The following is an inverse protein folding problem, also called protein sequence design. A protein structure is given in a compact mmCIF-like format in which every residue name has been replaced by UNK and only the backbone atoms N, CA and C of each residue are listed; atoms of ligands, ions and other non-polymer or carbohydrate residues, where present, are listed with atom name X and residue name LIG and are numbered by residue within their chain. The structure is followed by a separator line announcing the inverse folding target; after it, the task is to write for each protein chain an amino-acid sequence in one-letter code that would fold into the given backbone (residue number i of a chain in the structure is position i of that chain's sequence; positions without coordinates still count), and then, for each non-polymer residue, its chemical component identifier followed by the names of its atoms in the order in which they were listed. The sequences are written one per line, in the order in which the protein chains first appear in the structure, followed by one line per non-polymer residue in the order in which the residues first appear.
data_IF_271732695841
#
_entry.id   IF_271732695841
#
_cell.length_a   1.000
_cell.length_b   1.000
_cell.length_c   1.000
_cell.angle_alpha   90.00
_cell.angle_beta   90.00
_cell.angle_gamma   90.00
#
_symmetry.space_group_name_H-M   'P 1'
#
loop_
_entity.id
_entity.type
_entity.pdbx_description
1 polymer ?
#
# COMPACT_ATOMS: atom_id res chain seq x y z
N UNK A 1 -24.83 -6.12 27.95
CA UNK A 1 -23.37 -6.19 28.41
C UNK A 1 -23.03 -4.96 29.14
N UNK A 2 -22.06 -5.07 30.45
CA UNK A 2 -21.40 -4.13 30.55
C UNK A 2 -20.56 -2.83 29.79
N UNK A 3 -20.77 -2.02 29.48
CA UNK A 3 -19.96 -0.93 28.60
C UNK A 3 -18.90 -0.64 28.11
N UNK A 4 -17.70 -1.49 29.77
CA UNK A 4 -16.53 -1.27 29.65
C UNK A 4 -15.76 -3.01 29.84
N UNK A 5 -16.83 -3.88 29.34
CA UNK A 5 -16.04 -5.03 29.72
C UNK A 5 -15.35 -5.81 28.02
N UNK A 6 -14.31 -6.57 28.26
CA UNK A 6 -13.33 -6.71 27.35
C UNK A 6 -14.30 -7.15 26.20
N UNK A 7 -15.13 -8.06 25.75
CA UNK A 7 -16.16 -8.30 24.80
C UNK A 7 -16.51 -7.32 24.00
N UNK A 8 -17.24 -6.33 24.85
CA UNK A 8 -17.42 -4.92 24.39
C UNK A 8 -16.44 -4.22 23.57
N UNK A 9 -15.42 -3.73 24.32
CA UNK A 9 -14.12 -2.99 23.87
C UNK A 9 -13.78 -3.74 22.77
N UNK A 10 -13.44 -5.12 22.38
CA UNK A 10 -12.46 -6.09 21.46
C UNK A 10 -13.61 -6.06 20.50
N UNK A 11 -15.20 -6.05 20.38
CA UNK A 11 -16.14 -6.36 19.37
C UNK A 11 -16.17 -4.38 18.39
N UNK A 12 -16.22 -3.62 19.42
CA UNK A 12 -15.97 -2.02 19.35
C UNK A 12 -14.68 -1.85 18.44
N UNK A 13 -13.69 -2.22 18.96
CA UNK A 13 -12.18 -2.27 17.98
C UNK A 13 -11.91 -3.21 16.65
N UNK A 14 -13.21 -4.32 16.61
CA UNK A 14 -13.27 -4.75 15.24
C UNK A 14 -14.27 -3.72 14.08
N UNK A 15 -15.36 -2.97 14.95
CA UNK A 15 -15.97 -2.56 14.07
C UNK A 15 -15.36 -1.51 13.23
N UNK A 16 -14.30 -0.81 14.42
CA UNK A 16 -13.41 0.33 13.79
C UNK A 16 -12.50 -0.07 13.03
N UNK A 17 -11.63 -1.02 12.90
CA UNK A 17 -10.78 -2.05 12.11
C UNK A 17 -11.15 -1.69 10.85
N UNK A 18 -12.57 -2.97 10.67
CA UNK A 18 -13.35 -3.05 9.58
C UNK A 18 -13.67 -1.82 8.82
N UNK A 19 -14.37 -1.01 9.23
CA UNK A 19 -14.59 0.35 9.06
C UNK A 19 -13.66 0.99 8.00
N UNK A 20 -12.31 1.06 8.88
CA UNK A 20 -11.15 1.63 8.54
C UNK A 20 -10.45 0.93 7.14
N UNK A 21 -10.37 -0.17 7.65
CA UNK A 21 -10.09 -0.84 6.08
C UNK A 21 -10.53 -0.94 4.79
N UNK A 22 -12.29 -0.92 4.97
CA UNK A 22 -12.66 -1.18 3.77
C UNK A 22 -13.25 0.45 3.39
N UNK A 23 -12.66 1.52 4.22
CA UNK A 23 -12.71 2.76 4.03
C UNK A 23 -11.62 3.39 2.96
N UNK A 24 -10.03 2.88 2.96
CA UNK A 24 -9.61 3.26 2.05
C UNK A 24 -9.95 3.87 0.17
N UNK A 25 -10.73 3.42 0.01
CA UNK A 25 -11.08 3.66 -1.59
C UNK A 25 -12.49 4.95 -1.72
N UNK A 26 -13.43 4.89 -0.25
CA UNK A 26 -14.60 5.59 0.05
C UNK A 26 -14.23 7.32 0.14
N UNK A 27 -13.15 7.48 0.60
CA UNK A 27 -12.58 8.56 0.87
C UNK A 27 -12.41 9.55 -1.00
N UNK A 28 -11.99 8.37 -1.62
CA UNK A 28 -11.83 9.62 -3.12
C UNK A 28 -12.82 9.29 -3.98
N UNK A 29 -13.86 8.52 -3.50
CA UNK A 29 -15.20 9.23 -4.45
C UNK A 29 -15.63 10.38 -3.59
N UNK A 30 -15.56 10.29 -2.48
CA UNK A 30 -16.08 11.41 -1.57
C UNK A 30 -15.48 13.17 -2.32
N UNK A 31 -14.28 13.07 -2.31
CA UNK A 31 -13.47 13.90 -3.19
C UNK A 31 -13.65 13.86 -4.56
N UNK A 32 -14.19 13.19 -5.24
CA UNK A 32 -14.34 13.49 -6.76
C UNK A 32 -15.98 13.81 -6.75
N UNK A 33 -16.80 13.55 -6.23
CA UNK A 33 -18.39 13.94 -5.95
C UNK A 33 -17.69 14.93 -5.65
N UNK A 34 -17.38 16.13 -4.28
CA UNK A 34 -17.50 17.56 -4.05
C UNK A 34 -16.46 17.77 -5.48
N UNK A 35 -15.98 17.89 -6.34
CA UNK A 35 -14.72 18.25 -6.75
C UNK A 35 -15.54 19.46 -7.99
N UNK A 36 -16.64 19.57 -8.24
CA UNK A 36 -17.01 19.98 -9.18
C UNK A 36 -17.74 21.20 -8.26
N UNK A 37 -17.95 21.57 -7.00
CA UNK A 37 -19.04 22.02 -6.41
C UNK A 37 -17.82 23.65 -5.89
N UNK A 38 -18.06 24.63 -5.85
CA UNK A 38 -17.92 26.01 -5.31
C UNK A 38 -16.92 26.20 -4.49
N UNK A 39 -15.37 25.85 -4.40
CA UNK A 39 -14.43 25.77 -3.03
C UNK A 39 -14.63 25.88 -1.82
N UNK A 40 -15.68 27.36 -1.74
CA UNK A 40 -16.62 27.74 -0.16
C UNK A 40 -17.72 26.98 0.06
N UNK A 41 -18.28 26.04 -0.44
CA UNK A 41 -19.44 25.07 -0.47
C UNK A 41 -18.75 23.29 -0.69
N UNK A 42 -17.59 23.29 -1.09
CA UNK A 42 -17.13 21.82 -1.09
C UNK A 42 -17.02 21.08 0.29
N UNK A 43 -16.49 22.04 1.48
CA UNK A 43 -16.44 21.69 2.82
C UNK A 43 -17.82 20.95 3.41
N UNK A 44 -18.33 21.93 2.97
CA UNK A 44 -20.06 21.81 3.94
C UNK A 44 -21.05 20.46 2.86
N UNK A 45 -20.29 20.37 1.28
CA UNK A 45 -20.59 19.49 0.84
C UNK A 45 -20.12 17.80 1.25
N UNK A 46 -19.06 18.25 2.00
CA UNK A 46 -18.13 16.87 2.53
C UNK A 46 -19.09 16.55 3.76
N UNK A 47 -18.71 17.23 4.31
CA UNK A 47 -19.90 16.96 5.87
C UNK A 47 -21.20 16.66 6.07
N UNK A 48 -21.60 17.46 5.21
CA UNK A 48 -23.03 16.79 5.22
C UNK A 48 -23.23 15.68 4.37
N UNK A 49 -22.77 15.77 3.32
CA UNK A 49 -22.17 14.27 2.31
C UNK A 49 -22.12 13.20 3.54
N UNK A 50 -21.01 13.00 4.17
CA UNK A 50 -20.82 12.33 5.28
C UNK A 50 -21.95 12.06 6.65
N UNK A 51 -22.62 13.65 6.62
CA UNK A 51 -23.11 13.14 7.56
C UNK A 51 -24.79 12.32 7.69
N UNK A 52 -25.21 12.44 6.28
CA UNK A 52 -26.38 12.23 5.52
C UNK A 52 -25.60 10.51 5.50
N UNK A 53 -24.82 10.28 4.85
CA UNK A 53 -24.29 8.95 4.97
C UNK A 53 -23.99 8.26 6.05
N UNK A 54 -23.39 8.77 7.38
CA UNK A 54 -23.71 7.98 8.64
C UNK A 54 -25.04 7.79 8.82
N UNK A 55 -26.13 8.39 8.84
CA UNK A 55 -27.31 8.36 9.21
C UNK A 55 -27.81 6.97 8.22
N UNK A 56 -27.98 7.15 6.97
CA UNK A 56 -28.25 5.90 6.12
C UNK A 56 -27.29 4.25 6.55
N UNK A 57 -26.45 4.63 6.80
CA UNK A 57 -25.32 3.42 6.75
C UNK A 57 -25.61 2.56 8.15
N UNK A 58 -25.99 3.80 9.43
CA UNK A 58 -26.26 3.30 10.40
C UNK A 58 -27.83 2.74 10.68
N UNK A 59 -28.94 3.57 9.83
CA UNK A 59 -30.01 2.41 9.79
C UNK A 59 -30.01 1.48 9.01
N UNK A 60 -29.06 1.15 7.79
CA UNK A 60 -29.17 0.40 6.94
C UNK A 60 -28.44 -1.30 8.40
N UNK A 61 -27.52 -0.68 8.97
CA UNK A 61 -26.69 -1.58 9.73
C UNK A 61 -27.86 -2.40 10.89
N UNK A 62 -28.80 -1.17 11.52
CA UNK A 62 -29.82 -1.89 12.08
C UNK A 62 -30.76 -2.82 11.62
N UNK A 63 -31.18 -2.24 10.36
CA UNK A 63 -32.13 -3.27 9.86
C UNK A 63 -30.90 -4.65 9.50
N UNK A 64 -30.28 -4.81 9.16
CA UNK A 64 -29.20 -6.08 9.21
C UNK A 64 -28.91 -6.63 10.08
N UNK A 65 -28.58 -6.07 11.20
CA UNK A 65 -28.56 -6.82 12.71
C UNK A 65 -30.04 -7.56 12.66
N UNK A 66 -31.40 -6.54 12.69
CA UNK A 66 -32.03 -7.05 13.57
C UNK A 66 -32.88 -8.30 12.10
N UNK A 67 -32.27 -8.52 10.98
CA UNK A 67 -32.49 -9.38 9.87
C UNK A 67 -31.37 -10.49 10.36
N UNK A 68 -30.59 -10.68 11.11
CA UNK A 68 -29.76 -11.45 11.29
C UNK A 68 -30.39 -12.11 12.42
N UNK A 69 -30.91 -12.34 12.71
CA UNK A 69 -32.03 -12.77 14.20
C UNK A 69 -32.88 -13.86 13.47
N UNK A 70 -32.95 -13.93 11.95
CA UNK A 70 -33.43 -15.02 11.30
C UNK A 70 -32.37 -15.87 11.30
N UNK A 71 -33.19 -17.47 12.13
CA UNK A 71 -32.32 -18.61 11.56
C UNK A 71 -31.83 -18.96 9.91
N UNK A 72 -30.58 -18.94 9.98
CA UNK A 72 -29.81 -19.38 8.57
C UNK A 72 -29.30 -17.92 7.79
N UNK A 73 -29.52 -16.95 8.67
CA UNK A 73 -28.77 -15.71 7.73
C UNK A 73 -27.33 -15.23 8.71
N UNK A 74 -27.17 -15.75 9.77
CA UNK A 74 -25.82 -15.98 10.72
C UNK A 74 -24.96 -16.83 9.50
N UNK A 75 -25.36 -17.97 9.14
CA UNK A 75 -24.26 -19.23 8.21
C UNK A 75 -24.47 -18.03 7.07
N UNK A 76 -25.44 -17.61 6.14
CA UNK A 76 -25.30 -16.94 4.97
C UNK A 76 -24.10 -15.57 5.02
N UNK A 77 -24.61 -14.80 6.40
CA UNK A 77 -23.38 -13.48 6.17
C UNK A 77 -22.07 -13.76 6.82
N UNK A 78 -21.84 -15.02 7.53
CA UNK A 78 -20.51 -15.73 8.06
C UNK A 78 -19.47 -15.63 6.23
N UNK A 79 -20.99 -16.90 6.24
CA UNK A 79 -20.07 -17.27 4.37
C UNK A 79 -19.93 -15.98 3.35
N UNK A 80 -20.84 -14.71 3.69
CA UNK A 80 -20.29 -13.80 2.33
C UNK A 80 -19.47 -12.58 3.20
N UNK A 81 -18.98 -12.75 4.50
CA UNK A 81 -17.77 -12.59 5.44
C UNK A 81 -16.25 -12.95 5.18
N UNK A 82 -16.21 -14.18 4.39
CA UNK A 82 -15.08 -15.04 4.07
C UNK A 82 -14.98 -14.81 2.85
N UNK A 83 -15.71 -14.51 2.06
CA UNK A 83 -16.14 -13.66 0.21
C UNK A 83 -15.37 -12.12 0.55
N UNK A 84 -15.83 -11.28 1.29
CA UNK A 84 -15.23 -10.16 1.80
C UNK A 84 -13.94 -10.19 2.10
N UNK A 85 -13.55 -11.02 3.19
CA UNK A 85 -12.38 -11.29 3.81
C UNK A 85 -11.36 -11.30 2.59
N UNK A 86 -11.33 -12.48 1.75
CA UNK A 86 -10.28 -12.83 0.65
C UNK A 86 -10.39 -11.78 -0.51
N UNK A 87 -11.92 -11.17 -0.77
CA UNK A 87 -11.97 -10.33 -1.75
C UNK A 87 -10.69 -8.94 -1.41
N UNK A 88 -11.22 -8.68 -0.28
CA UNK A 88 -10.03 -7.33 0.71
C UNK A 88 -8.63 -7.81 0.83
N UNK A 89 -8.34 -9.09 0.04
CA UNK A 89 -6.69 -9.41 -0.09
C UNK A 89 -6.65 -9.15 -1.67
N UNK A 90 -7.15 -9.14 -2.11
CA UNK A 90 -6.87 -9.03 -4.03
C UNK A 90 -6.50 -7.50 -4.09
N UNK A 91 -5.86 -7.38 -4.37
CA UNK A 91 -5.56 -6.02 -5.49
C UNK A 91 -6.31 -5.72 -6.31
N UNK A 92 -7.15 -4.29 -6.28
CA UNK A 92 -8.15 -4.46 -7.12
C UNK A 92 -7.37 -3.93 -8.44
N UNK A 93 -7.70 -4.65 -9.48
CA UNK A 93 -7.55 -4.45 -10.43
C UNK A 93 -8.37 -2.51 -10.65
N UNK A 94 -6.64 -1.88 -11.46
CA UNK A 94 -7.66 -0.37 -11.97
C UNK A 94 -8.75 -0.39 -13.06
N UNK A 95 -9.88 -1.09 -12.71
CA UNK A 95 -10.74 -0.55 -13.53
C UNK A 95 -10.84 0.24 -12.74
N UNK A 96 -10.66 1.20 -14.30
CA UNK A 96 -11.25 2.62 -14.20
C UNK A 96 -12.34 3.29 -13.29
N UNK A 97 -12.49 2.88 -11.91
CA UNK A 97 -13.66 3.59 -11.06
C UNK A 97 -13.53 4.72 -10.99
N UNK A 98 -13.16 5.82 -11.65
CA UNK A 98 -13.64 6.66 -12.22
C UNK A 98 -14.93 6.46 -13.08
N UNK A 99 -16.19 5.34 -12.27
CA UNK A 99 -17.39 4.86 -12.51
C UNK A 99 -17.82 6.45 -12.94
N UNK A 100 -18.35 6.46 -14.23
CA UNK A 100 -19.31 7.27 -14.61
C UNK A 100 -20.15 8.44 -13.90
N UNK A 101 -19.77 8.66 -12.65
CA UNK A 101 -20.28 9.53 -11.43
C UNK A 101 -20.41 10.90 -11.98
N UNK A 102 -21.46 11.61 -12.77
CA UNK A 102 -21.62 12.70 -13.55
C UNK A 102 -21.32 13.78 -12.34
N UNK A 103 -20.26 14.37 -11.95
CA UNK A 103 -19.59 15.50 -11.05
C UNK A 103 -20.83 16.41 -11.09
N UNK A 104 -21.64 16.53 -9.51
CA UNK A 104 -22.78 17.39 -9.93
C UNK A 104 -22.20 18.98 -9.72
N UNK A 105 -22.71 20.02 -10.50
CA UNK A 105 -22.36 21.25 -10.11
C UNK A 105 -22.75 22.13 -8.78
N UNK A 106 -23.79 21.41 -8.18
CA UNK A 106 -24.55 21.62 -7.13
C UNK A 106 -24.38 20.92 -6.28
N UNK A 107 -24.57 21.53 -4.60
CA UNK A 107 -24.28 21.09 -3.54
C UNK A 107 -25.23 19.93 -3.03
N UNK A 108 -26.88 19.93 -3.77
CA UNK A 108 -27.38 18.76 -3.23
C UNK A 108 -27.03 17.66 -4.36
N UNK A 109 -26.66 17.58 -5.54
CA UNK A 109 -26.06 16.49 -6.32
C UNK A 109 -25.21 15.83 -5.83
N UNK A 110 -23.70 16.73 -5.18
CA UNK A 110 -22.52 15.95 -4.60
C UNK A 110 -23.03 15.26 -3.49
N UNK A 111 -23.98 15.93 -2.09
CA UNK A 111 -24.83 15.22 -1.20
C UNK A 111 -24.96 13.59 -1.74
N UNK A 112 -25.90 14.34 -2.93
CA UNK A 112 -26.97 12.95 -3.11
C UNK A 112 -26.05 11.52 -3.84
N UNK A 113 -25.10 11.96 -4.61
CA UNK A 113 -23.87 11.03 -5.02
C UNK A 113 -23.03 10.70 -3.67
N UNK A 114 -22.78 11.29 -3.12
CA UNK A 114 -21.73 10.95 -1.51
C UNK A 114 -22.31 9.36 -0.92
N UNK A 115 -23.47 10.32 -0.57
CA UNK A 115 -24.44 9.03 0.01
C UNK A 115 -24.74 7.76 -0.56
N UNK A 116 -25.35 7.83 -1.89
CA UNK A 116 -24.97 6.47 -2.58
C UNK A 116 -24.32 6.07 -3.10
N UNK A 117 -23.23 6.92 -3.34
CA UNK A 117 -21.36 6.31 -3.43
C UNK A 117 -21.63 5.35 -2.26
N UNK A 118 -21.39 5.86 -0.53
CA UNK A 118 -21.34 5.15 0.45
C UNK A 118 -22.43 4.09 0.41
N UNK A 119 -23.92 4.22 0.37
CA UNK A 119 -24.51 2.99 0.26
C UNK A 119 -24.11 1.73 -0.23
N UNK A 120 -23.41 1.67 -1.73
CA UNK A 120 -23.24 1.18 -2.41
C UNK A 120 -22.25 0.14 -1.79
N UNK A 121 -20.68 1.15 -1.90
CA UNK A 121 -19.83 0.42 -1.70
C UNK A 121 -20.10 -0.11 -0.12
N UNK A 122 -21.02 0.39 0.57
CA UNK A 122 -21.00 0.35 2.24
C UNK A 122 -21.14 -0.97 2.41
N UNK A 123 -22.24 -1.04 1.68
CA UNK A 123 -22.89 -2.80 2.09
C UNK A 123 -22.42 -4.22 2.06
N UNK A 124 -21.32 -4.24 1.70
CA UNK A 124 -20.50 -5.39 2.21
C UNK A 124 -19.85 -5.24 3.62
N UNK A 125 -19.11 -3.70 4.12
CA UNK A 125 -19.17 -3.15 5.77
C UNK A 125 -20.52 -3.03 6.37
N UNK A 126 -21.20 -2.84 5.89
CA UNK A 126 -22.71 -3.15 6.99
C UNK A 126 -23.03 -4.65 7.33
N UNK A 127 -22.79 -5.34 6.49
CA UNK A 127 -22.55 -6.93 6.90
C UNK A 127 -21.57 -7.14 8.26
N UNK A 128 -20.26 -6.49 7.66
CA UNK A 128 -19.22 -6.79 8.65
C UNK A 128 -19.28 -6.13 9.52
N UNK A 129 -19.87 -4.85 9.68
CA UNK A 129 -20.46 -4.61 11.33
C UNK A 129 -21.37 -5.08 11.55
N UNK A 130 -22.29 -5.67 11.20
CA UNK A 130 -23.53 -6.33 11.88
C UNK A 130 -23.08 -6.87 11.83
N UNK A 131 -22.00 -8.29 11.71
CA UNK A 131 -21.48 -9.52 12.57
C UNK A 131 -21.21 -9.26 13.41
N UNK A 132 -20.17 -7.99 13.35
CA UNK A 132 -19.21 -7.67 14.73
C UNK A 132 -19.74 -7.52 15.63
N UNK A 133 -21.13 -6.55 15.84
CA UNK A 133 -21.63 -6.16 16.85
C UNK A 133 -22.99 -6.53 17.45
N UNK A 134 -23.04 -8.05 16.99
CA UNK A 134 -23.41 -9.45 17.83
C UNK A 134 -24.93 -9.01 18.48
N UNK A 135 -25.78 -8.78 17.14
CA UNK A 135 -26.72 -7.66 17.50
C UNK A 135 -26.86 -6.80 18.92
N UNK A 136 -25.83 -6.17 19.38
CA UNK A 136 -25.93 -4.58 19.91
C UNK A 136 -25.80 -3.37 19.42
N UNK A 137 -27.41 -2.65 19.11
CA UNK A 137 -27.09 -1.72 18.04
C UNK A 137 -26.42 -0.54 18.84
N UNK A 138 -25.84 -0.66 20.28
CA UNK A 138 -25.21 0.10 20.51
C UNK A 138 -23.94 0.46 20.09
N UNK A 139 -23.45 -1.02 19.97
CA UNK A 139 -21.71 -1.29 19.75
C UNK A 139 -21.83 -0.90 17.77
N UNK A 140 -23.15 -0.97 17.45
CA UNK A 140 -22.92 -0.95 16.00
C UNK A 140 -22.60 1.17 16.12
N UNK A 141 -23.59 1.74 16.74
CA UNK A 141 -23.85 3.23 16.68
C UNK A 141 -22.84 3.86 17.16
N UNK A 142 -22.24 3.06 18.11
CA UNK A 142 -20.86 3.85 18.57
C UNK A 142 -18.76 3.46 17.86
N UNK A 143 -19.28 2.27 17.16
CA UNK A 143 -18.36 1.87 16.17
C UNK A 143 -18.22 3.18 15.07
N UNK A 144 -19.84 2.95 14.10
CA UNK A 144 -20.00 4.22 13.09
C UNK A 144 -19.37 5.64 13.79
N UNK A 145 -20.00 6.21 15.07
CA UNK A 145 -19.70 7.45 15.32
C UNK A 145 -18.70 7.56 15.67
N UNK A 146 -17.42 6.63 16.00
CA UNK A 146 -15.93 7.06 16.34
C UNK A 146 -15.66 6.89 14.81
N UNK A 147 -15.36 5.19 13.97
CA UNK A 147 -14.73 5.16 12.64
C UNK A 147 -15.27 6.27 11.77
N UNK A 148 -16.55 6.93 11.37
CA UNK A 148 -16.34 8.14 10.33
C UNK A 148 -15.81 9.11 10.15
N UNK A 149 -15.55 9.81 11.39
CA UNK A 149 -14.68 10.72 11.91
C UNK A 149 -13.47 10.93 11.74
N UNK A 150 -12.74 9.59 12.11
CA UNK A 150 -11.37 9.35 11.32
C UNK A 150 -11.35 8.88 10.14
N UNK A 151 -12.21 8.67 9.63
CA UNK A 151 -11.77 8.39 8.04
C UNK A 151 -12.30 9.34 6.97
N UNK A 152 -13.46 10.28 7.52
CA UNK A 152 -13.45 11.67 7.02
C UNK A 152 -12.24 12.63 7.33
N UNK A 153 -11.65 12.86 8.74
CA UNK A 153 -10.73 14.03 9.09
C UNK A 153 -9.41 13.42 8.83
N UNK A 154 -9.14 11.54 8.63
CA UNK A 154 -8.19 11.36 8.71
C UNK A 154 -7.50 10.40 7.45
N UNK A 155 -8.23 10.41 6.42
CA UNK A 155 -8.39 9.89 4.74
C UNK A 155 -7.11 9.81 4.35
N UNK A 156 -6.52 11.02 4.34
CA UNK A 156 -5.35 11.02 3.69
C UNK A 156 -4.15 10.61 4.42
N UNK A 157 -3.94 10.66 5.76
CA UNK A 157 -3.23 10.38 6.95
C UNK A 157 -3.32 8.35 6.79
N UNK A 158 -4.54 8.46 6.83
CA UNK A 158 -4.57 6.20 7.16
C UNK A 158 -4.22 6.03 5.59
N UNK A 159 -4.53 6.53 4.60
CA UNK A 159 -4.24 5.79 3.39
C UNK A 159 -2.84 6.07 3.03
N UNK A 160 -1.87 6.91 3.22
CA UNK A 160 -0.47 6.87 3.36
C UNK A 160 -0.08 5.97 4.33
N UNK A 161 -0.90 5.74 5.70
CA UNK A 161 -0.37 4.81 6.51
C UNK A 161 -0.98 2.95 6.14
N UNK A 162 -1.81 2.66 5.53
CA UNK A 162 -1.73 1.89 4.95
C UNK A 162 -1.31 1.51 3.73
N UNK A 163 -0.98 2.02 2.71
CA UNK A 163 -0.21 2.85 1.76
C UNK A 163 1.58 2.10 2.19
N UNK A 164 1.32 2.64 3.29
CA UNK A 164 2.83 2.43 3.96
C UNK A 164 3.04 1.27 4.66
N UNK A 165 2.18 0.83 5.12
CA UNK A 165 1.89 -0.43 6.03
C UNK A 165 0.82 -1.40 5.38
N UNK A 166 1.13 -2.14 4.46
CA UNK A 166 -0.10 -3.11 3.47
C UNK A 166 -0.52 -4.28 4.78
N UNK A 167 0.18 -4.56 5.76
CA UNK A 167 -0.08 -5.73 6.44
C UNK A 167 -1.23 -5.31 7.43
N UNK A 168 -2.12 -4.02 7.57
CA UNK A 168 -3.50 -3.69 8.24
C UNK A 168 -4.08 -4.55 7.21
N UNK A 169 -4.26 -4.66 5.90
CA UNK A 169 -4.85 -5.36 5.08
C UNK A 169 -5.23 -6.29 5.45
N UNK A 170 -4.32 -7.40 5.61
CA UNK A 170 -4.03 -8.41 6.46
C UNK A 170 -4.26 -8.72 7.67
N UNK A 171 -4.48 -7.63 8.44
CA UNK A 171 -5.01 -7.55 9.82
C UNK A 171 -6.69 -7.47 9.67
N UNK A 172 -6.86 -6.95 8.78
CA UNK A 172 -8.88 -6.30 8.76
C UNK A 172 -9.06 -7.63 7.91
N UNK A 173 -8.28 -8.29 7.15
CA UNK A 173 -9.22 -9.77 6.61
C UNK A 173 -9.18 -10.56 7.59
N UNK A 174 -7.89 -10.85 8.61
CA UNK A 174 -8.11 -11.43 9.21
C UNK A 174 -9.22 -11.61 10.23
N UNK A 175 -9.45 -10.28 10.73
CA UNK A 175 -10.13 -10.05 11.76
C UNK A 175 -11.80 -10.70 10.97
N UNK A 176 -12.12 -9.96 9.59
CA UNK A 176 -13.16 -10.19 8.96
C UNK A 176 -13.19 -11.95 9.09
N UNK A 177 -12.65 -12.41 8.97
CA UNK A 177 -12.46 -14.21 8.47
C UNK A 177 -12.46 -14.50 10.27
N UNK A 178 -12.22 -14.02 10.98
CA UNK A 178 -13.00 -14.61 11.97
C UNK A 178 -14.15 -14.15 12.98
N UNK A 179 -14.75 -13.09 12.78
CA UNK A 179 -15.76 -12.81 12.55
C UNK A 179 -16.67 -13.81 11.94
N UNK A 180 -16.57 -14.40 10.68
CA UNK A 180 -16.95 -15.08 9.61
C UNK A 180 -17.55 -16.24 10.47
N UNK A 181 -16.40 -17.01 10.91
CA UNK A 181 -16.50 -18.08 11.88
C UNK A 181 -17.14 -17.99 13.05
N UNK A 182 -17.56 -17.09 13.60
CA UNK A 182 -17.91 -16.60 15.20
C UNK A 182 -19.32 -16.45 14.53
N UNK A 183 -20.24 -15.80 13.31
CA UNK A 183 -20.96 -15.80 12.90
C UNK A 183 -21.80 -17.02 12.61
N UNK A 184 -20.81 -17.98 11.81
CA UNK A 184 -21.44 -19.42 11.48
C UNK A 184 -21.71 -20.81 12.67
N UNK A 185 -20.29 -20.52 13.39
CA UNK A 185 -20.39 -20.60 14.91
C UNK A 185 -21.79 -20.62 15.85
N UNK A 186 -22.12 -19.18 15.37
CA UNK A 186 -23.45 -18.89 16.49
C UNK A 186 -25.09 -19.09 15.90
N UNK A 187 -24.98 -19.60 14.31
CA UNK A 187 -26.24 -20.22 13.91
C UNK A 187 -26.83 -21.29 14.92
N UNK A 188 -28.12 -20.84 15.45
CA UNK A 188 -28.68 -21.59 15.83
C UNK A 188 -29.26 -23.30 15.26
N UNK A 189 -29.37 -23.12 13.90
CA UNK A 189 -29.64 -24.07 13.35
C UNK A 189 -28.33 -25.50 13.28
N UNK A 190 -26.91 -25.24 13.57
CA UNK A 190 -25.60 -25.62 13.26
C UNK A 190 -25.31 -25.89 15.07
N UNK A 191 -25.65 -25.56 15.97
CA UNK A 191 -25.04 -25.26 17.05
C UNK A 191 -24.87 -26.68 17.70
N UNK A 192 -25.73 -27.55 17.35
CA UNK A 192 -26.31 -28.99 18.09
C UNK A 192 -24.74 -29.96 17.23
N UNK A 193 -24.26 -29.52 15.69
CA UNK A 193 -23.53 -30.57 15.28
C UNK A 193 -22.00 -29.57 15.17
N UNK A 194 -21.74 -28.51 16.01
CA UNK A 194 -20.63 -28.44 16.25
C UNK A 194 -20.36 -28.50 17.95
N UNK A 195 -21.51 -28.76 18.61
CA UNK A 195 -21.19 -29.12 20.02
C UNK A 195 -20.96 -30.62 20.34
N UNK A 196 -21.01 -31.27 18.94
CA UNK A 196 -21.06 -32.86 18.87
C UNK A 196 -19.35 -33.41 19.03
N UNK A 197 -18.43 -31.89 18.32
CA UNK A 197 -16.78 -32.41 18.43
C UNK A 197 -16.21 -31.23 18.64
N UNK A 198 -15.62 -31.16 19.89
CA UNK A 198 -14.70 -30.00 20.80
C UNK A 198 -13.54 -29.54 19.58
N UNK A 199 -13.51 -30.16 18.68
CA UNK A 199 -12.15 -29.58 17.66
C UNK A 199 -12.90 -28.95 16.38
N UNK A 200 -13.86 -28.97 16.33
CA UNK A 200 -14.76 -28.32 15.04
C UNK A 200 -14.55 -27.05 15.28
N UNK A 201 -14.94 -26.40 15.75
CA UNK A 201 -15.00 -24.89 16.42
C UNK A 201 -13.41 -24.29 15.57
N UNK A 202 -12.36 -24.93 16.49
CA UNK A 202 -11.14 -24.14 16.62
C UNK A 202 -10.26 -24.58 15.18
N UNK A 203 -10.61 -25.57 14.63
CA UNK A 203 -10.07 -26.07 13.50
C UNK A 203 -10.85 -25.18 12.54
N UNK A 204 -12.04 -24.68 12.47
CA UNK A 204 -12.75 -23.63 11.72
C UNK A 204 -11.93 -22.15 11.66
N UNK A 205 -12.02 -21.85 12.99
CA UNK A 205 -11.08 -20.64 12.63
C UNK A 205 -9.53 -20.79 12.12
N UNK A 206 -9.11 -21.87 12.87
CA UNK A 206 -7.69 -21.85 12.08
C UNK A 206 -8.11 -22.03 10.59
N UNK A 207 -8.76 -23.04 10.09
CA UNK A 207 -8.43 -23.30 8.66
C UNK A 207 -9.14 -21.89 8.09
N UNK A 208 -10.07 -21.31 8.59
CA UNK A 208 -10.74 -20.25 7.49
C UNK A 208 -9.82 -18.68 7.35
N UNK A 209 -9.17 -18.79 8.85
CA UNK A 209 -8.28 -17.64 8.78
C UNK A 209 -7.19 -17.83 8.30
N UNK A 210 -6.51 -18.62 8.43
CA UNK A 210 -5.16 -19.05 7.57
C UNK A 210 -5.40 -19.46 6.00
N UNK A 211 -6.15 -19.46 5.75
CA UNK A 211 -6.84 -20.15 4.48
C UNK A 211 -6.71 -18.93 4.01
N UNK A 212 -7.71 -17.77 4.37
CA UNK A 212 -7.67 -16.21 3.92
C UNK A 212 -6.38 -15.79 3.54
N UNK A 213 -5.46 -15.47 4.56
CA UNK A 213 -4.42 -15.14 4.82
C UNK A 213 -3.18 -15.82 3.59
N UNK A 214 -3.38 -17.29 3.63
CA UNK A 214 -2.84 -17.80 2.35
C UNK A 214 -3.50 -17.45 1.17
N UNK A 215 -4.32 -17.81 0.92
CA UNK A 215 -4.89 -17.42 -0.48
C UNK A 215 -4.72 -16.08 -1.30
N UNK A 216 -4.87 -15.33 0.09
CA UNK A 216 -4.54 -13.73 -0.49
C UNK A 216 -2.52 -13.86 -0.37
N UNK A 217 -1.95 -14.11 0.09
CA UNK A 217 -0.51 -14.29 -0.03
C UNK A 217 0.05 -14.54 -1.32
N UNK A 218 -0.59 -16.03 -1.38
CA UNK A 218 -0.16 -16.82 -2.86
C UNK A 218 -0.66 -16.14 -3.95
N UNK A 219 -1.67 -15.12 -4.38
CA UNK A 219 -2.07 -14.97 -5.46
C UNK A 219 -1.15 -13.97 -5.33
N UNK A 220 -1.21 -12.77 -4.28
CA UNK A 220 -0.23 -11.61 -4.34
C UNK A 220 1.09 -11.97 -5.39
N UNK A 221 1.37 -13.19 -4.42
CA UNK A 221 3.13 -13.69 -4.97
C UNK A 221 3.14 -14.34 -6.80
N UNK A 222 1.70 -15.23 -7.23
CA UNK A 222 1.77 -15.59 -8.58
C UNK A 222 1.60 -14.00 -9.81
N UNK A 223 1.12 -13.35 -9.02
CA UNK A 223 1.04 -11.85 -9.84
C UNK A 223 2.09 -11.00 -10.02
N UNK A 224 3.25 -11.23 -8.91
CA UNK A 224 4.34 -10.75 -9.18
C UNK A 224 5.43 -11.45 -10.04
N UNK A 225 5.06 -12.63 -10.01
CA UNK A 225 5.90 -13.68 -11.29
C UNK A 225 5.52 -13.25 -11.88
N UNK A 226 4.39 -12.89 -12.62
CA UNK A 226 3.39 -13.02 -14.51
C UNK A 226 4.09 -11.70 -14.65
N UNK A 227 4.30 -10.29 -13.56
CA UNK A 227 4.76 -8.89 -14.10
C UNK A 227 6.10 -9.13 -14.58
N UNK A 228 6.90 -9.89 -13.48
CA UNK A 228 8.47 -10.05 -13.72
C UNK A 228 8.99 -11.06 -15.39
N UNK A 229 7.96 -12.27 -15.55
CA UNK A 229 8.11 -12.98 -16.75
C UNK A 229 7.84 -12.08 -17.90
N UNK A 230 6.85 -10.81 -17.74
CA UNK A 230 6.22 -10.43 -18.86
C UNK A 230 6.87 -9.27 -19.41
N UNK A 231 7.60 -8.85 -18.12
CA UNK A 231 8.42 -7.68 -18.12
C UNK A 231 10.50 -8.61 -19.13
N UNK A 232 10.57 -9.78 -18.43
CA UNK A 232 11.31 -10.21 -18.94
C UNK A 232 11.38 -10.68 -20.01
N UNK A 233 10.48 -11.10 -20.84
CA UNK A 233 10.10 -11.50 -22.21
C UNK A 233 9.90 -9.95 -22.67
N UNK A 234 9.32 -8.77 -22.41
CA UNK A 234 9.61 -7.54 -23.32
C UNK A 234 11.09 -7.30 -23.62
N UNK A 235 11.84 -7.32 -22.21
CA UNK A 235 13.30 -6.80 -22.68
C UNK A 235 14.36 -7.89 -23.26
N UNK A 236 13.74 -9.87 -23.44
CA UNK A 236 14.22 -10.07 -24.18
C UNK A 236 14.22 -10.12 -25.75
N UNK A 237 13.01 -9.12 -25.71
CA UNK A 237 12.52 -8.86 -27.19
C UNK A 237 12.87 -8.00 -27.49
N UNK A 238 13.37 -6.55 -26.66
CA UNK A 238 14.21 -5.22 -26.58
C UNK A 238 15.39 -5.90 -27.31
N UNK A 239 16.13 -6.77 -26.34
CA UNK A 239 17.67 -7.44 -26.77
C UNK A 239 17.87 -8.52 -28.28
N UNK A 240 16.81 -8.54 -28.65
CA UNK A 240 16.62 -9.28 -29.72
C UNK A 240 16.00 -8.80 -30.89
N UNK A 241 15.36 -7.54 -31.20
CA UNK A 241 15.15 -6.79 -32.08
C UNK A 241 15.86 -5.22 -31.89
N UNK A 242 16.72 -5.50 -31.30
CA UNK A 242 17.59 -4.17 -31.50
C UNK A 242 19.12 -4.42 -32.24
N UNK A 243 19.20 -5.77 -33.04
CA UNK A 243 20.01 -6.08 -33.90
C UNK A 243 19.46 -6.38 -35.20
N UNK A 244 19.38 -5.44 -35.81
CA UNK A 244 19.25 -4.98 -37.59
C UNK A 244 19.72 -4.01 -38.36
N UNK A 245 20.92 -3.91 -38.48
CA UNK A 245 21.78 -3.00 -39.24
C UNK A 245 21.12 -1.51 -38.96
N UNK A 246 21.48 -0.64 -38.75
CA UNK A 246 21.98 0.59 -38.95
C UNK A 246 23.24 1.37 -38.75
N UNK A 247 23.99 1.70 -39.97
CA UNK A 247 25.68 2.27 -39.87
C UNK A 247 25.42 3.55 -38.22
N UNK A 248 26.67 3.88 -37.76
CA UNK A 248 26.34 4.69 -36.52
C UNK A 248 26.48 3.82 -35.24
N UNK A 249 27.48 3.81 -34.56
CA UNK A 249 27.92 3.12 -33.28
C UNK A 249 27.61 3.88 -32.48
N UNK A 250 26.56 4.25 -32.03
CA UNK A 250 25.67 4.83 -31.10
C UNK A 250 26.40 3.99 -29.56
N UNK A 251 26.91 5.13 -28.47
CA UNK A 251 27.74 4.95 -27.64
C UNK A 251 26.61 4.15 -26.43
N UNK A 252 26.68 3.19 -25.67
CA UNK A 252 25.96 3.08 -24.56
C UNK A 252 26.30 3.51 -23.72
N UNK A 253 24.81 4.30 -23.36
CA UNK A 253 24.27 5.27 -22.43
C UNK A 253 24.26 4.88 -21.22
N UNK A 254 24.47 4.93 -19.60
CA UNK A 254 24.27 4.18 -18.62
C UNK A 254 24.08 5.03 -17.78
N UNK A 255 22.49 5.28 -16.70
CA UNK A 255 22.87 5.50 -15.88
C UNK A 255 22.82 5.16 -14.54
N UNK A 256 23.54 6.14 -13.50
CA UNK A 256 23.56 4.78 -11.92
C UNK A 256 23.53 6.08 -11.03
N UNK A 257 22.11 6.03 -10.59
CA UNK A 257 21.77 6.66 -9.03
C UNK A 257 22.68 6.56 -8.20
N UNK A 258 22.96 7.49 -7.22
CA UNK A 258 24.01 7.61 -6.27
C UNK A 258 23.62 8.49 -5.43
N UNK A 259 23.36 7.96 -3.76
CA UNK A 259 23.03 8.20 -2.80
C UNK A 259 24.15 8.81 -1.30
N UNK A 260 25.05 7.71 -1.85
CA UNK A 260 26.29 8.06 -1.19
C UNK A 260 26.43 7.05 -0.17
N UNK A 261 25.01 5.69 -0.30
CA UNK A 261 25.20 4.77 0.13
C UNK A 261 26.38 3.58 -0.37
N UNK A 262 27.03 2.75 0.82
CA UNK A 262 27.91 1.39 0.63
C UNK A 262 26.64 0.71 -0.92
N UNK A 263 25.69 0.79 -1.13
CA UNK A 263 25.47 -0.22 -1.80
C UNK A 263 25.70 0.38 -3.47
N UNK A 264 25.17 2.03 -3.61
CA UNK A 264 25.60 3.04 -4.73
C UNK A 264 27.02 2.49 -5.75
N UNK A 265 27.99 2.05 -4.57
CA UNK A 265 29.52 1.63 -4.96
C UNK A 265 29.19 0.43 -5.81
N UNK A 266 28.51 -0.53 -5.16
CA UNK A 266 28.55 -1.66 -5.50
C UNK A 266 28.00 -1.34 -7.22
N UNK A 267 27.50 -0.51 -7.54
CA UNK A 267 26.80 -0.37 -9.09
C UNK A 267 28.06 0.14 -9.43
N UNK A 268 28.60 1.12 -9.03
CA UNK A 268 30.06 2.04 -10.06
C UNK A 268 30.74 0.70 -10.15
N UNK A 269 30.95 -0.49 -9.19
CA UNK A 269 32.25 -1.15 -9.44
C UNK A 269 31.87 -2.34 -10.34
N UNK A 270 30.65 -2.69 -10.66
CA UNK A 270 29.79 -3.47 -11.49
C UNK A 270 30.11 -2.60 -12.97
N UNK A 271 29.90 -1.49 -13.19
CA UNK A 271 30.17 -0.79 -14.19
C UNK A 271 31.49 -0.52 -14.96
N UNK A 272 32.14 -0.40 -13.87
CA UNK A 272 33.81 -0.38 -13.89
C UNK A 272 34.51 -1.53 -14.67
N UNK A 273 34.12 -2.68 -14.05
CA UNK A 273 34.28 -3.90 -14.58
C UNK A 273 33.50 -4.25 -15.73
N UNK A 274 32.15 -3.80 -16.27
CA UNK A 274 31.81 -3.74 -17.61
C UNK A 274 32.44 -2.64 -18.83
N UNK A 275 33.31 -1.64 -18.50
CA UNK A 275 33.97 -0.31 -19.10
C UNK A 275 34.88 -1.30 -19.62
N UNK A 276 35.88 -1.95 -19.04
CA UNK A 276 37.04 -2.26 -19.35
C UNK A 276 36.41 -3.66 -20.58
N UNK A 277 35.34 -4.55 -20.34
CA UNK A 277 35.29 -5.13 -21.73
C UNK A 277 34.61 -4.30 -22.73
N UNK A 278 33.88 -3.46 -22.69
CA UNK A 278 33.17 -2.29 -23.26
C UNK A 278 33.31 -1.09 -23.55
N UNK A 279 34.50 -0.25 -23.69
CA UNK A 279 34.66 1.15 -23.33
C UNK A 279 33.86 2.03 -24.64
N UNK A 280 33.10 1.62 -25.74
CA UNK A 280 32.13 2.68 -26.09
C UNK A 280 30.95 2.77 -25.02
N UNK A 281 30.65 2.95 -24.18
CA UNK A 281 30.13 3.59 -22.86
C UNK A 281 30.46 4.91 -22.83
N UNK A 282 29.07 5.66 -22.19
CA UNK A 282 28.92 6.87 -21.36
C UNK A 282 28.18 6.82 -20.37
N UNK A 283 29.12 7.17 -19.18
CA UNK A 283 28.30 6.62 -17.65
C UNK A 283 27.70 8.19 -17.18
N UNK A 284 26.81 8.54 -16.88
CA UNK A 284 25.96 9.45 -15.95
C UNK A 284 25.61 8.62 -14.73
N UNK A 285 26.43 9.91 -13.70
CA UNK A 285 26.27 9.65 -12.64
C UNK A 285 24.76 10.53 -11.62
N UNK A 286 23.88 9.99 -11.05
CA UNK A 286 22.59 10.79 -10.94
C UNK A 286 22.59 10.91 -9.42
N UNK A 287 22.65 12.26 -8.41
CA UNK A 287 22.57 12.39 -7.20
C UNK A 287 21.31 13.45 -7.48
N UNK A 288 20.17 12.34 -6.65
CA UNK A 288 18.92 13.27 -5.73
C UNK A 288 18.73 13.58 -4.83
N UNK A 289 18.13 15.26 -4.37
CA UNK A 289 18.51 15.55 -3.15
C UNK A 289 16.86 15.84 -3.24
N UNK A 290 16.76 15.42 -1.66
CA UNK A 290 15.08 15.70 -1.63
C UNK A 290 14.67 17.00 -1.11
N UNK A 291 13.83 17.84 -1.44
CA UNK A 291 12.86 19.06 -1.65
C UNK A 291 13.07 19.37 0.02
N UNK A 292 13.40 19.83 0.35
CA UNK A 292 12.74 21.08 1.68
C UNK A 292 11.91 20.82 2.28
N UNK A 293 11.36 20.20 3.48
CA UNK A 293 10.08 20.36 3.39
C UNK A 293 9.71 21.85 4.41
N UNK A 294 8.16 22.07 3.65
CA UNK A 294 7.53 23.40 4.05
C UNK A 294 7.90 24.39 4.97
N UNK A 295 8.26 23.69 6.46
CA UNK A 295 8.48 24.48 7.26
C UNK A 295 9.96 25.02 7.61
N UNK A 296 11.12 23.95 7.16
CA UNK A 296 12.42 24.78 6.87
C UNK A 296 12.39 25.62 5.61
N UNK A 297 12.12 25.34 4.11
CA UNK A 297 11.70 26.21 3.25
C UNK A 297 11.65 27.36 3.72
N UNK A 298 10.79 28.00 4.71
CA UNK A 298 10.39 29.29 5.26
C UNK A 298 11.37 30.01 5.79
N UNK A 299 12.09 29.56 6.41
CA UNK A 299 13.70 30.25 7.21
C UNK A 299 14.99 29.84 6.60
N UNK A 300 15.00 29.81 5.13
CA UNK A 300 16.20 29.31 4.40
C UNK A 300 15.90 30.20 3.13
N UNK A 301 17.24 31.33 2.75
CA UNK A 301 17.41 32.12 1.80
C UNK A 301 17.11 30.88 0.52
N UNK A 302 16.85 30.75 -0.95
CA UNK A 302 16.68 30.19 -2.19
C UNK A 302 18.62 30.23 -2.30
N UNK A 303 19.33 31.15 -1.74
CA UNK A 303 20.88 31.07 -2.26
C UNK A 303 21.21 30.04 -1.38
N UNK A 304 20.81 29.69 -0.27
CA UNK A 304 21.85 28.91 0.84
C UNK A 304 20.96 27.48 0.64
N UNK A 305 19.88 27.70 0.31
CA UNK A 305 18.95 25.93 -0.23
C UNK A 305 19.60 25.24 -1.14
N UNK A 306 20.22 25.98 -2.50
CA UNK A 306 20.48 25.50 -3.63
C UNK A 306 22.18 25.04 -3.21
N UNK A 307 22.83 25.94 -2.86
CA UNK A 307 24.32 25.92 -1.98
C UNK A 307 24.10 23.91 -1.03
N UNK A 308 23.06 24.18 -0.16
CA UNK A 308 23.74 22.88 1.03
C UNK A 308 23.22 22.02 -0.34
N UNK A 309 22.09 21.90 -1.14
CA UNK A 309 21.97 20.54 -1.77
C UNK A 309 23.03 20.18 -2.90
N UNK A 310 23.73 21.14 -3.47
CA UNK A 310 24.97 21.20 -3.84
C UNK A 310 26.23 20.49 -3.35
N UNK A 311 26.05 20.96 -1.80
CA UNK A 311 27.31 20.33 -0.78
C UNK A 311 27.21 19.11 -1.05
N UNK A 312 25.51 18.47 0.01
CA UNK A 312 25.42 16.77 -0.02
C UNK A 312 25.43 16.29 -0.99
N UNK A 313 24.84 16.80 -2.13
CA UNK A 313 25.61 15.88 -3.33
C UNK A 313 26.28 15.44 -3.50
N UNK A 314 27.59 16.77 -3.21
CA UNK A 314 28.93 16.60 -3.17
C UNK A 314 29.77 15.50 -2.54
N UNK A 315 29.46 15.29 -1.47
CA UNK A 315 29.57 15.01 -0.42
C UNK A 315 29.05 12.95 -0.82
N UNK A 316 28.07 12.79 -1.39
CA UNK A 316 27.72 11.70 -2.00
C UNK A 316 28.36 10.90 -3.18
N UNK A 317 28.78 11.77 -3.87
CA UNK A 317 29.11 11.54 -5.39
C UNK A 317 30.70 11.13 -4.98
N UNK A 318 30.99 12.10 -4.08
CA UNK A 318 33.09 12.31 -4.02
C UNK A 318 33.18 10.72 -4.26
N UNK A 319 33.07 9.48 -2.98
CA UNK A 319 33.58 7.94 -3.05
C UNK A 319 33.60 7.82 -4.45
N UNK A 320 32.78 7.70 -4.97
CA UNK A 320 32.05 6.96 -6.96
C UNK A 320 32.76 7.89 -7.44
N UNK A 321 33.42 9.08 -7.69
CA UNK A 321 34.09 10.13 -8.44
C UNK A 321 35.42 9.20 -8.59
N UNK A 322 35.87 9.55 -7.26
CA UNK A 322 37.71 8.94 -6.80
C UNK A 322 37.52 7.29 -7.55
N UNK A 323 36.87 6.60 -7.50
CA UNK A 323 36.73 5.29 -7.81
C UNK A 323 36.61 5.18 -9.34
N UNK A 324 35.80 6.06 -10.14
CA UNK A 324 35.61 6.21 -11.59
C UNK A 324 37.43 6.85 -12.05
N UNK A 325 37.72 8.04 -11.66
CA UNK A 325 39.29 8.57 -11.74
C UNK A 325 40.14 7.56 -11.50
N UNK A 326 39.92 6.94 -10.52
CA UNK A 326 41.21 6.38 -10.30
C UNK A 326 41.27 5.01 -11.30
N UNK A 327 40.24 4.95 -11.86
CA UNK A 327 39.91 3.65 -12.89
C UNK A 327 40.31 3.81 -14.34
N UNK A 328 40.09 5.38 -14.72
CA UNK A 328 40.23 6.01 -16.38
C UNK A 328 39.05 5.99 -17.06
N UNK A 329 37.91 5.86 -16.00
CA UNK A 329 36.29 5.52 -16.55
C UNK A 329 35.69 7.24 -16.79
N UNK A 330 35.80 7.54 -18.38
CA UNK A 330 34.50 8.85 -18.18
C UNK A 330 33.15 8.83 -17.99
N UNK A 331 33.20 9.68 -16.74
CA UNK A 331 31.29 10.23 -16.48
C UNK A 331 31.10 11.61 -16.69
N UNK A 332 29.88 11.75 -16.55
CA UNK A 332 29.85 13.00 -16.44
C UNK A 332 28.47 12.94 -15.21
N UNK A 333 28.47 13.75 -14.26
CA UNK A 333 27.63 14.29 -12.66
C UNK A 333 26.72 15.24 -13.58
N UNK A 334 25.22 14.34 -12.53
CA UNK A 334 24.10 15.15 -12.59
C UNK A 334 23.49 15.22 -10.93
N UNK A 335 23.31 16.53 -10.67
CA UNK A 335 22.81 17.03 -9.62
C UNK A 335 21.03 17.53 -9.83
N UNK A 336 20.43 16.91 -9.07
CA UNK A 336 18.68 16.82 -9.42
C UNK A 336 18.08 17.12 -7.91
N UNK A 337 16.69 18.29 -7.64
CA UNK A 337 16.16 17.77 -6.85
C UNK A 337 14.81 17.91 -6.98
N UNK A 338 14.32 16.39 -6.40
CA UNK A 338 12.98 16.19 -6.13
C UNK A 338 12.94 14.94 -5.50
N UNK A 339 11.73 14.42 -6.25
CA UNK A 339 11.40 12.82 -5.91
C UNK A 339 11.82 11.94 -6.36
N UNK A 340 12.98 11.18 -5.95
CA UNK A 340 13.90 10.46 -5.80
C UNK A 340 13.81 9.58 -7.61
N UNK A 341 12.87 8.65 -7.14
CA UNK A 341 12.20 7.65 -7.77
C UNK A 341 11.80 8.22 -9.52
N UNK A 342 11.06 9.11 -9.04
CA UNK A 342 10.21 10.06 -10.25
C UNK A 342 11.50 10.71 -11.48
N UNK A 343 12.51 11.47 -10.70
CA UNK A 343 13.58 12.08 -11.07
C UNK A 343 14.64 11.19 -11.91
N UNK A 344 15.21 9.72 -11.34
CA UNK A 344 15.85 8.95 -11.72
C UNK A 344 15.27 8.16 -13.22
N UNK A 345 13.38 8.17 -12.66
CA UNK A 345 12.99 7.23 -14.54
C UNK A 345 12.91 8.54 -15.41
N UNK A 346 12.68 9.90 -14.86
CA UNK A 346 12.82 11.05 -16.08
C UNK A 346 14.23 11.39 -16.62
N UNK A 347 15.18 11.38 -15.59
CA UNK A 347 16.04 11.61 -16.20
C UNK A 347 16.94 10.56 -16.52
N UNK A 348 16.77 9.25 -16.27
CA UNK A 348 17.42 8.75 -17.61
C UNK A 348 16.46 8.65 -19.21
N UNK A 349 14.96 8.79 -19.26
CA UNK A 349 14.27 9.30 -20.22
C UNK A 349 15.15 10.23 -21.14
N UNK A 350 15.09 11.80 -20.29
CA UNK A 350 15.96 12.75 -20.95
C UNK A 350 17.17 12.91 -21.33
N UNK A 351 17.98 11.69 -20.97
CA UNK A 351 19.71 11.52 -21.55
C UNK A 351 19.52 10.42 -22.28
N UNK A 352 18.31 9.85 -23.07
CA UNK A 352 18.22 8.47 -23.87
C UNK A 352 18.95 7.61 -22.81
N UNK A 353 18.88 7.22 -21.96
CA UNK A 353 19.86 5.95 -21.68
C UNK A 353 19.67 4.95 -22.03
N UNK A 354 19.64 3.81 -22.42
CA UNK A 354 19.87 2.53 -22.40
C UNK A 354 19.28 1.37 -21.39
N UNK A 355 20.14 1.60 -20.52
CA UNK A 355 20.04 0.88 -18.99
C UNK A 355 20.27 2.02 -17.73
N UNK A 356 19.59 1.78 -16.89
CA UNK A 356 20.17 2.46 -15.25
C UNK A 356 20.78 1.09 -14.73
N UNK A 357 21.71 1.59 -13.59
CA UNK A 357 22.28 0.58 -13.01
C UNK A 357 22.16 1.21 -11.40
N UNK A 358 21.70 -0.18 -10.71
CA UNK A 358 21.17 0.29 -9.11
C UNK A 358 21.75 -0.72 -8.21
N UNK A 359 22.15 -0.11 -7.31
CA UNK A 359 22.65 -0.90 -5.91
C UNK A 359 21.74 -1.20 -4.80
N UNK A 360 21.68 -2.56 -4.27
CA UNK A 360 20.92 -2.99 -3.43
C UNK A 360 21.59 -3.72 -2.58
N UNK A 361 20.98 -3.78 -1.10
CA UNK A 361 21.05 -4.44 -0.49
C UNK A 361 21.05 -5.90 -0.14
N UNK A 362 21.89 -7.19 -0.10
CA UNK A 362 21.42 -8.25 0.51
C UNK A 362 20.69 -8.64 1.73
N UNK A 363 19.17 -8.72 1.13
CA UNK A 363 18.10 -8.63 2.19
C UNK A 363 17.20 -10.26 1.36
N UNK A 364 16.96 -10.87 2.07
CA UNK A 364 15.93 -11.94 1.85
C UNK A 364 14.94 -11.49 0.95
N UNK A 365 14.58 -12.53 0.25
CA UNK A 365 13.19 -11.76 -0.95
C UNK A 365 12.37 -11.24 -0.38
N UNK A 366 11.45 -11.85 0.66
CA UNK A 366 10.83 -11.27 1.65
C UNK A 366 10.84 -9.85 2.15
N UNK A 367 11.68 -9.33 2.94
CA UNK A 367 12.03 -8.29 3.10
C UNK A 367 12.66 -7.10 2.25
N UNK A 368 12.83 -7.63 1.22
CA UNK A 368 13.20 -6.73 0.00
C UNK A 368 11.82 -6.22 -0.72
N UNK A 369 10.70 -6.88 -0.74
CA UNK A 369 9.31 -6.55 -0.82
C UNK A 369 8.44 -5.96 0.39
N UNK A 370 9.12 -5.42 1.51
CA UNK A 370 8.17 -4.87 2.56
C UNK A 370 8.55 -3.81 2.70
N UNK A 371 9.76 -3.06 1.98
CA UNK A 371 10.42 -1.99 2.02
C UNK A 371 9.90 -1.22 1.12
N UNK A 372 9.37 0.04 0.81
CA UNK A 372 9.33 0.96 -0.12
C UNK A 372 10.59 1.49 -0.44
N UNK A 373 11.84 0.66 -1.19
CA UNK A 373 12.90 1.13 -1.57
C UNK A 373 12.88 1.81 -3.35
N UNK A 374 13.68 2.78 -3.01
CA UNK A 374 13.69 3.81 -4.34
C UNK A 374 14.21 2.91 -5.73
N UNK A 375 14.87 1.61 -5.45
CA UNK A 375 14.71 0.39 -6.60
C UNK A 375 13.75 0.54 -7.18
N UNK A 376 12.67 -0.25 -6.11
CA UNK A 376 11.34 -0.90 -6.27
C UNK A 376 10.53 0.37 -7.38
N UNK A 377 10.84 1.47 -6.21
CA UNK A 377 10.01 2.49 -6.82
C UNK A 377 10.46 3.19 -8.30
N UNK A 378 11.44 2.58 -8.49
CA UNK A 378 12.34 3.33 -9.96
C UNK A 378 11.95 1.96 -10.76
N UNK A 379 11.80 0.58 -10.40
CA UNK A 379 11.19 -0.08 -11.35
C UNK A 379 9.75 -0.30 -11.33
N UNK A 380 8.87 0.60 -10.72
CA UNK A 380 7.32 0.82 -10.91
C UNK A 380 7.13 2.31 -11.97
N UNK A 381 8.37 3.21 -12.09
CA UNK A 381 8.03 4.44 -13.08
C UNK A 381 8.57 4.07 -14.02
N UNK A 382 9.65 3.92 -14.24
CA UNK A 382 10.66 3.63 -15.57
C UNK A 382 10.23 2.87 -16.57
N UNK A 383 10.72 2.80 -18.15
CA UNK A 383 10.48 1.87 -19.08
C UNK A 383 11.95 1.85 -19.51
N UNK A 384 12.94 2.43 -18.96
CA UNK A 384 14.29 2.02 -19.17
C UNK A 384 14.79 1.02 -18.39
N UNK A 385 15.44 -0.15 -18.86
CA UNK A 385 15.91 -1.09 -18.78
C UNK A 385 16.94 -1.29 -17.27
N UNK A 386 15.99 -1.53 -16.09
CA UNK A 386 17.27 -1.68 -14.42
C UNK A 386 17.72 -3.00 -14.54
N UNK A 387 19.03 -2.64 -14.31
CA UNK A 387 20.25 -3.46 -13.92
C UNK A 387 20.42 -3.19 -12.05
N UNK A 388 20.58 -4.41 -11.02
CA UNK A 388 20.12 -4.55 -9.46
C UNK A 388 20.79 -5.15 -9.41
N UNK A 389 22.37 -4.70 -8.72
CA UNK A 389 23.60 -4.90 -8.42
C UNK A 389 23.31 -5.20 -6.34
N UNK A 390 23.27 -6.43 -6.36
CA UNK A 390 23.48 -7.01 -5.02
C UNK A 390 24.54 -6.59 -4.26
N UNK A 391 24.60 -5.67 -3.03
CA UNK A 391 25.34 -5.61 -2.22
C UNK A 391 26.23 -6.82 -0.89
N UNK A 392 26.53 -6.20 -0.54
CA UNK A 392 26.85 -7.02 1.16
C UNK A 392 25.44 -6.98 2.19
N UNK A 393 25.58 -8.06 2.99
CA UNK A 393 24.90 -8.31 3.94
C UNK A 393 24.47 -7.36 4.57
N UNK A 394 23.03 -6.95 5.03
CA UNK A 394 22.63 -6.19 6.14
C UNK A 394 22.79 -6.77 7.75
N UNK A 395 23.73 -6.12 8.15
CA UNK A 395 23.85 -6.24 9.93
C UNK A 395 22.70 -7.18 10.89
N UNK A 396 22.74 -7.97 11.63
CA UNK A 396 21.92 -8.84 12.00
C UNK A 396 20.70 -7.74 13.22
N UNK A 397 21.37 -6.85 13.10
CA UNK A 397 20.37 -5.96 14.50
C UNK A 397 19.50 -5.01 14.05
N UNK A 398 19.79 -4.79 12.58
CA UNK A 398 18.63 -4.09 11.87
C UNK A 398 17.79 -5.29 10.49
N UNK A 399 17.80 -5.82 10.90
CA UNK A 399 17.18 -7.51 10.20
C UNK A 399 16.31 -8.03 11.19
N UNK A 400 16.03 -7.74 12.47
CA UNK A 400 14.74 -7.80 13.23
C UNK A 400 14.45 -7.06 13.89
N UNK A 401 14.89 -5.92 14.31
CA UNK A 401 14.48 -4.75 15.28
C UNK A 401 13.24 -4.32 14.56
N UNK A 402 12.76 -4.28 13.59
CA UNK A 402 11.50 -3.21 13.09
C UNK A 402 10.65 -4.54 13.20
N UNK A 403 10.55 -5.64 12.65
CA UNK A 403 9.18 -6.78 12.60
C UNK A 403 9.28 -7.50 14.02
N UNK A 404 10.25 -7.56 14.73
CA UNK A 404 9.97 -8.30 16.36
C UNK A 404 9.02 -7.36 17.39
N UNK A 405 9.43 -5.81 17.18
CA UNK A 405 8.66 -4.69 17.97
C UNK A 405 6.99 -4.76 17.14
N UNK A 406 6.58 -4.63 16.00
CA UNK A 406 5.55 -5.07 15.48
C UNK A 406 4.74 -6.33 15.31
N UNK A 407 5.46 -7.32 15.54
CA UNK A 407 5.06 -8.59 15.94
C UNK A 407 4.77 -8.95 16.72
N UNK A 408 5.54 -8.70 18.05
CA UNK A 408 4.99 -8.49 19.28
C UNK A 408 4.19 -7.82 19.79
N UNK A 409 3.90 -6.65 19.22
CA UNK A 409 2.30 -6.17 19.63
C UNK A 409 1.16 -6.85 18.70
N UNK A 410 1.34 -7.09 17.75
CA UNK A 410 0.38 -7.84 16.75
C UNK A 410 -0.02 -8.94 17.59
N UNK A 411 0.82 -9.85 18.15
CA UNK A 411 0.81 -11.32 18.70
C UNK A 411 0.30 -10.91 20.15
N UNK A 412 0.49 -9.97 20.54
CA UNK A 412 -0.15 -9.53 21.88
C UNK A 412 -1.62 -9.48 21.72
N UNK A 413 -1.58 -8.20 21.04
CA UNK A 413 -3.37 -7.66 20.45
C UNK A 413 -4.23 -9.07 19.96
N UNK A 414 -3.28 -10.45 19.29
CA UNK A 414 -4.51 -11.75 18.59
C UNK A 414 -4.43 -12.25 19.94
N UNK A 415 -3.81 -12.39 21.31
CA UNK A 415 -3.38 -13.28 22.10
C UNK A 415 -4.56 -12.73 22.80
N UNK A 416 -4.94 -11.36 23.24
CA UNK A 416 -5.71 -10.71 24.45
C UNK A 416 -7.11 -10.78 23.30
N UNK A 417 -7.14 -10.85 21.59
CA UNK A 417 -8.86 -11.39 21.14
C UNK A 417 -8.66 -13.32 21.36
N UNK A 418 -7.90 -13.58 21.24
CA UNK A 418 -7.95 -15.39 21.52
C UNK A 418 -8.21 -15.97 22.73
N UNK A 419 -7.70 -14.92 23.86
CA UNK A 419 -7.99 -15.49 25.40
C UNK A 419 -9.03 -15.46 25.45
N UNK A 420 -10.35 -15.28 24.78
CA UNK A 420 -11.98 -15.51 25.16
C UNK A 420 -12.61 -17.00 24.39
#
# INVERSE_FOLDING_TARGET
MEILSTEFLSALLAIIVIDLVLAGDNAIVIALAARNVPKHLQKQAILWGAAGAIVVRTTLTLIVVSLLKIPGLLFLGGAMLVWIAYKLLLPEEENGNGAGISAASTLWGALRTIVVADMVMGLDNVLAVAGAAHGSFLLVALGLLISIPIVIGGSTLLLRFVERYPGFVYLGAGVLAWTAVKMVTSEPLLKDSFAAYKLTVPLLYTVTVLGVLWAGLVKNHRRLESRISARLANFAQHRIGGSSASDGQTMLKVLIPVDGSPNSQHAVRHIMGEFRKRPAMEVHLLNVQAPFSRHIAQFASRKNRDSYHRDEAEKALRPVRTMLDGAGVPYTTHIEVGRKAEVIAETARRLGCHHIVMGTARKNSLTRMLEASVTNQVLELTTVPVEVIAGDAVSRVERYGIPAGIGGALALLLLVVAAD
#
